data_IF_789666975874
#
_entry.id   IF_789666975874
#
_cell.length_a   1.000
_cell.length_b   1.000
_cell.length_c   1.000
_cell.angle_alpha   90.00
_cell.angle_beta   90.00
_cell.angle_gamma   90.00
#
_symmetry.space_group_name_H-M   'P 1'
#
loop_
_entity.id
_entity.type
_entity.pdbx_description
1 polymer ?
#
# COMPACT_ATOMS: atom_id res chain seq x y z
N UNK A 1 25.61 -3.09 0.28
CA UNK A 1 24.85 -4.29 -0.22
C UNK A 1 23.59 -4.51 -0.12
N UNK A 2 22.77 -4.44 1.52
CA UNK A 2 21.48 -4.44 1.30
C UNK A 2 20.70 -3.25 0.91
N UNK A 3 21.03 -2.50 0.08
CA UNK A 3 19.77 -1.51 -0.83
C UNK A 3 20.37 -1.97 -2.48
N UNK A 4 21.73 -2.87 -2.63
CA UNK A 4 21.34 -3.55 -3.71
C UNK A 4 20.70 -4.46 -4.29
N UNK A 5 20.45 -5.34 -2.88
CA UNK A 5 19.51 -6.49 -2.66
C UNK A 5 17.98 -6.28 -2.22
N UNK A 6 17.06 -4.70 -2.28
CA UNK A 6 16.22 -4.44 -1.93
C UNK A 6 15.98 -5.24 -0.23
N UNK A 7 16.77 -5.72 0.82
CA UNK A 7 16.60 -6.00 1.98
C UNK A 7 16.50 -4.92 3.02
N UNK A 8 15.12 -5.36 4.01
CA UNK A 8 14.46 -4.39 4.71
C UNK A 8 14.61 -5.52 6.03
N UNK A 9 14.61 -5.25 7.19
CA UNK A 9 14.32 -6.27 8.31
C UNK A 9 13.80 -5.67 9.33
N UNK A 10 12.41 -6.85 9.47
CA UNK A 10 11.59 -6.42 9.90
C UNK A 10 11.85 -6.42 11.88
N UNK A 11 11.93 -5.63 12.28
CA UNK A 11 11.91 -4.96 14.22
C UNK A 11 11.33 -4.79 14.95
N UNK A 12 10.19 -5.06 14.50
CA UNK A 12 9.02 -4.91 15.16
C UNK A 12 7.39 -5.94 14.86
N UNK A 13 7.16 -6.56 15.87
CA UNK A 13 6.29 -7.63 15.50
C UNK A 13 4.92 -7.18 15.00
N UNK A 14 4.87 -7.28 13.87
CA UNK A 14 3.60 -7.54 13.01
C UNK A 14 2.16 -8.07 13.25
N UNK A 15 2.26 -9.16 13.99
CA UNK A 15 1.36 -10.04 14.03
C UNK A 15 0.46 -10.20 15.14
N UNK A 16 0.46 -9.31 15.75
CA UNK A 16 0.15 -8.62 17.25
C UNK A 16 -2.04 -8.86 17.00
N UNK A 17 -2.35 -8.32 15.96
CA UNK A 17 -3.38 -7.83 15.13
C UNK A 17 -4.56 -8.95 14.91
N UNK A 18 -5.82 -8.95 15.40
CA UNK A 18 -6.67 -9.76 15.13
C UNK A 18 -7.11 -10.39 13.99
N UNK A 19 -6.87 -9.35 12.92
CA UNK A 19 -6.93 -10.05 11.39
C UNK A 19 -6.12 -10.84 11.29
N UNK A 20 -4.50 -10.81 11.82
CA UNK A 20 -3.54 -12.06 11.70
C UNK A 20 -4.13 -12.93 12.69
N UNK A 21 -3.92 -12.85 13.53
CA UNK A 21 -4.69 -14.00 14.80
C UNK A 21 -5.45 -14.70 13.98
N UNK A 22 -6.65 -13.92 13.36
CA UNK A 22 -7.92 -14.95 12.67
C UNK A 22 -7.45 -15.81 11.69
N UNK A 23 -6.62 -15.42 10.69
CA UNK A 23 -6.37 -16.02 9.61
C UNK A 23 -4.97 -16.71 9.79
N UNK A 24 -4.35 -17.02 10.81
CA UNK A 24 -2.97 -17.29 11.50
C UNK A 24 -4.09 -18.92 12.16
N UNK A 25 -5.45 -18.47 12.60
CA UNK A 25 -6.35 -19.55 13.35
C UNK A 25 -6.67 -21.08 11.82
N UNK A 26 -7.39 -19.90 11.21
CA UNK A 26 -7.62 -20.48 10.04
C UNK A 26 -6.86 -21.51 8.82
N UNK A 27 -5.41 -21.10 9.30
CA UNK A 27 -4.67 -22.04 8.41
C UNK A 27 -4.25 -22.86 8.91
N UNK A 28 -3.77 -22.90 10.51
CA UNK A 28 -3.87 -23.92 11.41
C UNK A 28 -1.99 -23.47 11.31
N UNK A 29 -1.46 -22.26 11.41
CA UNK A 29 -0.14 -21.71 11.36
C UNK A 29 0.98 -22.55 12.00
N UNK A 30 0.19 -22.77 14.08
CA UNK A 30 0.43 -23.38 14.82
C UNK A 30 1.14 -25.23 14.33
N UNK A 31 0.26 -25.92 13.49
CA UNK A 31 0.73 -26.89 13.40
C UNK A 31 1.06 -27.57 11.95
N UNK A 32 1.45 -26.63 11.34
CA UNK A 32 1.90 -26.60 9.59
C UNK A 32 3.51 -25.81 9.88
N UNK A 33 4.49 -26.56 9.11
CA UNK A 33 5.62 -26.35 8.70
C UNK A 33 5.66 -25.05 8.00
N UNK A 34 6.20 -23.60 8.29
CA UNK A 34 5.75 -22.23 7.78
C UNK A 34 7.44 -21.99 7.09
N UNK A 35 7.58 -21.58 5.51
CA UNK A 35 8.53 -20.85 4.81
C UNK A 35 8.39 -19.77 5.42
N UNK A 36 9.91 -19.19 5.23
CA UNK A 36 9.99 -17.87 5.26
C UNK A 36 10.88 -17.98 3.74
N UNK A 37 10.94 -17.66 2.69
CA UNK A 37 11.34 -18.04 1.57
C UNK A 37 12.80 -16.61 1.28
N UNK A 38 12.63 -16.08 2.27
CA UNK A 38 13.69 -14.84 2.26
C UNK A 38 13.85 -13.90 3.53
N UNK A 39 14.24 -14.49 4.07
CA UNK A 39 14.71 -14.74 5.79
C UNK A 39 15.15 -13.55 6.52
N UNK A 40 16.66 -13.39 5.52
CA UNK A 40 17.49 -12.82 6.01
C UNK A 40 18.05 -13.18 7.36
N UNK A 41 17.69 -12.48 8.58
CA UNK A 41 17.74 -12.72 10.09
C UNK A 41 17.25 -14.01 10.74
N UNK A 42 16.23 -14.11 10.17
CA UNK A 42 14.83 -15.16 10.83
C UNK A 42 14.33 -14.75 12.02
N UNK A 43 13.91 -13.52 11.52
CA UNK A 43 12.92 -12.18 13.05
C UNK A 43 11.57 -12.34 12.47
N UNK A 44 10.89 -12.83 11.34
CA UNK A 44 9.59 -13.12 11.73
C UNK A 44 9.20 -14.40 11.97
N UNK A 45 10.07 -15.63 11.66
CA UNK A 45 9.74 -16.86 12.33
C UNK A 45 9.96 -16.67 14.17
N UNK A 46 11.34 -15.65 14.65
CA UNK A 46 11.70 -15.98 15.96
C UNK A 46 9.99 -15.32 16.42
N UNK A 47 9.51 -14.17 15.80
CA UNK A 47 8.85 -13.23 16.11
C UNK A 47 6.74 -14.52 16.79
N UNK A 48 7.21 -15.03 15.59
CA UNK A 48 6.27 -16.20 15.47
C UNK A 48 5.87 -17.37 16.38
N UNK A 49 7.49 -18.10 16.56
CA UNK A 49 7.49 -18.94 17.89
C UNK A 49 7.33 -18.08 19.01
N UNK A 50 7.76 -16.90 19.34
CA UNK A 50 7.67 -16.09 20.61
C UNK A 50 6.36 -15.74 21.15
N UNK A 51 5.53 -16.38 20.19
CA UNK A 51 3.65 -16.08 20.01
C UNK A 51 3.10 -17.61 20.26
N UNK A 52 3.87 -18.62 20.04
CA UNK A 52 3.25 -19.94 20.06
C UNK A 52 2.72 -20.54 18.88
N UNK A 53 3.12 -19.48 17.59
CA UNK A 53 2.63 -19.87 16.43
C UNK A 53 3.27 -20.27 15.41
N UNK A 54 4.41 -20.92 15.54
CA UNK A 54 5.79 -22.02 15.00
C UNK A 54 6.22 -22.65 15.55
N UNK A 55 6.13 -23.92 15.58
CA UNK A 55 6.46 -24.92 15.43
C UNK A 55 7.40 -25.76 14.70
N UNK A 56 7.37 -25.65 13.33
CA UNK A 56 8.21 -26.34 12.44
C UNK A 56 8.49 -24.95 11.46
N UNK A 57 9.30 -24.87 10.85
CA UNK A 57 10.02 -24.18 9.65
C UNK A 57 10.90 -24.09 8.91
N UNK A 58 11.07 -24.00 7.34
CA UNK A 58 12.14 -24.02 6.85
C UNK A 58 12.50 -22.61 5.93
N UNK A 59 13.78 -22.06 6.54
CA UNK A 59 14.21 -20.61 6.11
C UNK A 59 15.04 -20.43 4.70
N UNK A 60 14.73 -19.60 3.95
CA UNK A 60 15.85 -19.77 2.77
C UNK A 60 15.82 -18.19 3.03
N UNK A 61 17.75 -17.93 2.29
CA UNK A 61 17.55 -16.40 1.73
C UNK A 61 18.89 -16.60 0.82
N UNK A 62 19.28 -15.74 0.19
CA UNK A 62 20.42 -15.47 -1.06
C UNK A 62 21.51 -15.10 -0.29
N UNK A 63 21.36 -14.51 0.54
CA UNK A 63 22.33 -14.14 1.29
C UNK A 63 22.35 -14.26 3.14
N UNK A 64 22.19 -15.55 4.11
CA UNK A 64 21.51 -16.11 4.92
C UNK A 64 22.48 -15.09 6.61
N UNK A 65 21.88 -14.63 7.28
CA UNK A 65 22.30 -13.60 8.49
C UNK A 65 22.24 -14.68 9.76
N UNK A 66 21.93 -16.03 9.70
CA UNK A 66 21.25 -16.89 10.46
C UNK A 66 21.33 -18.22 10.29
N UNK A 67 22.29 -19.05 11.16
CA UNK A 67 22.39 -20.44 11.25
C UNK A 67 21.33 -21.45 10.64
N UNK A 68 20.10 -21.01 10.76
CA UNK A 68 18.54 -21.72 10.83
C UNK A 68 18.39 -21.44 9.23
N UNK A 69 18.89 -20.91 9.13
CA UNK A 69 18.75 -19.92 7.32
C UNK A 69 19.60 -20.42 6.46
N UNK A 70 18.48 -21.21 5.42
CA UNK A 70 19.54 -22.04 4.23
C UNK A 70 20.20 -20.67 3.01
N UNK A 71 21.32 -21.40 2.67
CA UNK A 71 21.31 -20.12 1.09
C UNK A 71 21.05 -20.75 0.14
N UNK A 72 19.80 -19.75 -0.74
CA UNK A 72 18.95 -19.90 -1.83
C UNK A 72 18.55 -18.60 -2.09
N UNK A 73 18.95 -18.90 -3.92
CA UNK A 73 18.04 -18.03 -4.72
C UNK A 73 16.98 -18.51 -4.91
N UNK A 74 15.65 -18.24 -4.00
CA UNK A 74 14.77 -17.73 -3.89
C UNK A 74 13.80 -17.77 -5.36
N UNK A 75 14.22 -16.80 -6.20
CA UNK A 75 13.59 -15.79 -6.99
C UNK A 75 13.72 -16.73 -8.25
N UNK A 76 15.11 -17.60 -8.31
CA UNK A 76 15.45 -18.87 -9.21
C UNK A 76 14.73 -20.26 -9.11
N UNK A 77 14.73 -20.40 -7.75
CA UNK A 77 14.52 -21.80 -7.13
C UNK A 77 13.67 -21.64 -6.07
N UNK A 78 12.36 -21.74 -6.31
CA UNK A 78 11.27 -21.30 -5.33
C UNK A 78 11.00 -22.53 -4.48
N UNK A 79 11.12 -22.97 -2.96
CA UNK A 79 10.68 -23.93 -2.06
C UNK A 79 9.31 -24.68 -2.48
N UNK A 80 9.21 -25.72 -2.54
CA UNK A 80 7.89 -26.17 -2.81
C UNK A 80 7.38 -27.22 -1.59
N UNK A 81 6.06 -27.35 -1.61
CA UNK A 81 5.79 -28.66 -0.72
C UNK A 81 5.30 -27.97 0.64
N UNK A 82 4.91 -26.18 0.45
CA UNK A 82 4.79 -25.56 1.82
C UNK A 82 3.03 -25.00 1.61
N UNK A 83 2.15 -25.39 2.38
CA UNK A 83 0.99 -24.81 2.82
C UNK A 83 0.94 -23.41 3.09
N UNK A 84 1.84 -22.91 3.69
CA UNK A 84 2.20 -21.27 4.46
C UNK A 84 3.01 -21.26 4.06
N UNK A 85 3.46 -19.83 3.63
CA UNK A 85 4.24 -19.12 3.89
C UNK A 85 3.98 -18.06 4.61
N UNK A 86 5.31 -17.44 5.57
CA UNK A 86 4.85 -15.82 5.79
C UNK A 86 6.51 -15.22 5.48
N UNK A 87 6.48 -14.31 5.23
CA UNK A 87 7.44 -13.29 4.30
C UNK A 87 7.65 -11.94 4.61
N UNK A 88 8.76 -11.50 4.31
CA UNK A 88 8.71 -10.02 4.07
C UNK A 88 9.87 -10.15 2.65
N UNK A 89 9.26 -9.63 1.61
CA UNK A 89 10.44 -9.87 0.43
C UNK A 89 10.87 -8.89 0.09
N UNK A 90 11.96 -8.70 -0.96
CA UNK A 90 12.62 -8.15 -1.16
C UNK A 90 12.04 -6.69 -1.74
N UNK A 91 12.13 -5.67 -1.41
CA UNK A 91 11.40 -4.43 -2.00
C UNK A 91 12.53 -3.40 -3.07
N UNK A 92 12.59 -3.71 -4.66
CA UNK A 92 13.35 -2.84 -5.49
C UNK A 92 12.28 -2.47 -6.45
N UNK A 93 11.71 -1.17 -6.46
CA UNK A 93 10.88 -0.57 -7.37
C UNK A 93 11.75 -0.21 -8.59
N UNK A 94 11.85 -0.44 -9.66
CA UNK A 94 12.40 -0.34 -11.37
C UNK A 94 12.90 1.04 -11.35
N UNK A 95 11.62 2.16 -11.28
CA UNK A 95 12.29 3.38 -10.83
C UNK A 95 13.40 3.69 -9.97
N UNK A 96 13.10 2.64 -9.10
CA UNK A 96 14.62 3.16 -7.67
C UNK A 96 15.70 2.57 -8.36
N UNK A 97 15.62 1.76 -8.87
CA UNK A 97 17.04 0.98 -9.03
C UNK A 97 17.12 1.95 -10.43
N UNK A 98 16.61 2.12 -11.29
CA UNK A 98 17.41 3.14 -12.66
C UNK A 98 17.84 4.38 -11.83
N UNK A 99 17.40 4.95 -10.96
CA UNK A 99 17.56 6.31 -10.60
C UNK A 99 19.26 5.93 -10.08
N UNK A 100 19.29 4.97 -9.11
CA UNK A 100 20.19 4.35 -8.62
C UNK A 100 21.26 3.64 -9.53
N UNK A 101 21.27 3.90 -11.11
CA UNK A 101 22.31 2.91 -11.36
C UNK A 101 22.14 1.32 -11.15
N UNK A 102 21.01 0.67 -10.86
CA UNK A 102 21.04 -0.57 -10.34
C UNK A 102 20.77 -1.25 -10.93
N UNK A 103 21.13 -2.60 -11.57
CA UNK A 103 20.24 -3.38 -12.25
C UNK A 103 19.31 -4.40 -11.79
N UNK A 104 17.86 -4.12 -12.60
CA UNK A 104 16.55 -4.28 -12.40
C UNK A 104 16.64 -5.63 -13.13
N UNK A 105 15.64 -7.04 -12.65
CA UNK A 105 15.74 -8.16 -13.30
C UNK A 105 14.78 -7.91 -14.30
N UNK A 106 14.53 -8.74 -15.65
CA UNK A 106 13.78 -8.44 -16.66
C UNK A 106 12.75 -9.08 -15.96
N UNK A 107 11.40 -8.40 -15.38
CA UNK A 107 10.27 -9.47 -14.92
C UNK A 107 8.88 -8.03 -15.32
N UNK A 108 7.91 -8.58 -15.50
CA UNK A 108 6.47 -7.94 -15.56
C UNK A 108 6.28 -7.19 -14.73
N UNK A 109 6.34 -6.94 -13.48
CA UNK A 109 6.94 -6.02 -12.31
C UNK A 109 7.38 -4.84 -12.64
N UNK A 110 7.00 -3.91 -11.83
CA UNK A 110 7.47 -2.55 -11.68
C UNK A 110 8.26 -2.55 -10.12
N UNK A 111 7.94 -3.56 -9.73
CA UNK A 111 8.91 -4.13 -8.51
C UNK A 111 9.04 -5.27 -8.39
N UNK A 112 9.99 -5.75 -7.12
CA UNK A 112 10.64 -7.22 -6.91
C UNK A 112 9.56 -8.06 -6.09
N UNK A 113 8.96 -6.84 -5.46
CA UNK A 113 8.23 -7.82 -4.11
C UNK A 113 6.89 -8.61 -4.86
N UNK A 114 6.75 -7.72 -5.98
CA UNK A 114 5.22 -8.19 -6.56
C UNK A 114 5.59 -9.57 -7.35
N UNK A 115 6.32 -9.38 -7.94
CA UNK A 115 7.31 -10.98 -8.73
C UNK A 115 7.38 -11.89 -7.53
N UNK A 116 8.25 -11.66 -6.68
CA UNK A 116 8.18 -12.42 -4.96
C UNK A 116 7.18 -12.58 -4.82
N UNK A 117 5.95 -12.20 -4.27
CA UNK A 117 4.89 -12.24 -4.08
C UNK A 117 3.78 -13.67 -4.73
N UNK A 118 3.95 -13.14 -6.44
CA UNK A 118 3.34 -14.02 -7.12
C UNK A 118 3.92 -15.26 -6.67
N UNK A 119 5.62 -15.54 -6.87
CA UNK A 119 6.02 -17.12 -6.63
C UNK A 119 5.17 -17.74 -5.03
N UNK A 120 5.25 -16.70 -4.14
CA UNK A 120 4.83 -17.47 -2.97
C UNK A 120 3.52 -18.07 -3.49
N UNK A 121 2.27 -17.13 -4.18
CA UNK A 121 0.93 -17.23 -3.92
C UNK A 121 1.16 -18.64 -5.00
N UNK A 122 2.02 -18.80 -6.03
CA UNK A 122 2.10 -20.16 -6.78
C UNK A 122 2.46 -21.04 -5.98
N UNK A 123 2.50 -21.47 -5.03
CA UNK A 123 3.44 -22.38 -4.60
C UNK A 123 3.04 -22.73 -3.53
N UNK A 124 2.10 -21.59 -2.58
CA UNK A 124 1.62 -22.06 -1.45
C UNK A 124 -0.04 -21.65 -1.36
N UNK A 125 -0.82 -22.16 -0.48
CA UNK A 125 -2.25 -21.99 -0.14
C UNK A 125 -2.79 -20.54 0.59
N UNK A 126 -1.70 -20.37 1.52
CA UNK A 126 -1.39 -19.37 2.47
C UNK A 126 -0.34 -18.50 2.37
N UNK A 127 -0.74 -16.83 2.59
CA UNK A 127 0.83 -16.46 2.11
C UNK A 127 0.54 -15.30 3.17
N UNK A 128 1.32 -14.79 4.15
CA UNK A 128 1.33 -13.83 4.69
C UNK A 128 2.63 -12.69 4.40
N UNK A 129 2.31 -11.24 3.64
CA UNK A 129 3.56 -10.71 2.77
C UNK A 129 3.45 -9.70 3.77
N UNK A 130 4.50 -8.81 4.24
CA UNK A 130 4.67 -7.40 4.37
C UNK A 130 5.32 -7.33 3.68
N UNK A 131 4.62 -6.04 2.91
CA UNK A 131 4.77 -5.58 1.73
C UNK A 131 4.25 -3.31 1.52
N UNK A 132 4.76 -3.30 0.72
CA UNK A 132 4.41 -1.54 0.50
C UNK A 132 3.44 -1.62 0.61
N UNK A 133 2.39 -0.54 1.27
CA UNK A 133 1.22 -0.75 1.09
C UNK A 133 0.34 0.04 -0.15
N UNK A 134 0.67 0.57 -0.40
CA UNK A 134 0.75 1.17 -2.04
C UNK A 134 0.53 -0.25 -2.94
N UNK A 135 0.37 -1.96 -2.70
CA UNK A 135 0.11 -2.37 -2.70
C UNK A 135 -1.58 -2.41 -3.02
N UNK A 136 -2.17 -2.06 -2.07
CA UNK A 136 -3.91 -2.06 -2.69
C UNK A 136 -4.30 -1.27 -3.40
N UNK A 137 -3.31 -0.44 -3.86
CA UNK A 137 -3.96 0.27 -5.45
C UNK A 137 -3.60 -0.38 -6.75
N UNK A 138 -2.45 -1.51 -6.29
CA UNK A 138 -2.39 -2.21 -7.87
C UNK A 138 -3.58 -3.39 -8.03
N UNK A 139 -4.15 -3.37 -7.48
CA UNK A 139 -5.43 -4.36 -7.56
C UNK A 139 -4.73 -5.59 -8.61
N UNK A 140 -3.78 -6.23 -7.63
CA UNK A 140 -3.15 -8.00 -8.61
C UNK A 140 -3.61 -8.36 -7.68
N UNK A 141 -3.70 -9.69 -7.43
CA UNK A 141 -4.00 -11.80 -6.26
C UNK A 141 -4.91 -10.84 -6.02
N UNK A 142 -6.21 -9.77 -6.04
CA UNK A 142 -6.93 -9.92 -5.59
C UNK A 142 -8.15 -10.82 -5.39
N UNK A 143 -8.02 -11.93 -5.88
CA UNK A 143 -8.82 -12.94 -5.76
C UNK A 143 -8.59 -14.07 -4.70
N UNK A 144 -7.11 -13.60 -4.23
CA UNK A 144 -6.79 -14.28 -3.22
C UNK A 144 -6.28 -13.45 -1.77
N UNK A 145 -6.22 -12.29 -1.73
CA UNK A 145 -6.04 -11.92 -1.00
C UNK A 145 -7.24 -11.93 0.17
N UNK A 146 -7.23 -12.06 1.42
CA UNK A 146 -8.38 -12.27 2.54
C UNK A 146 -8.16 -10.72 3.36
N UNK A 147 -7.29 -10.31 3.93
CA UNK A 147 -7.00 -9.30 4.72
C UNK A 147 -5.92 -8.60 4.41
N UNK A 148 -6.50 -6.99 4.42
CA UNK A 148 -5.45 -5.96 4.32
C UNK A 148 -5.14 -5.56 5.33
N UNK A 149 -3.93 -5.33 6.20
CA UNK A 149 -3.56 -4.88 7.49
C UNK A 149 -3.06 -3.78 7.41
N UNK A 150 -3.11 -2.27 7.43
CA UNK A 150 -1.97 -1.18 7.64
C UNK A 150 -1.28 -0.98 8.48
N UNK A 151 -0.34 -0.82 8.59
CA UNK A 151 0.62 -0.88 9.91
C UNK A 151 0.74 0.52 10.39
N UNK A 152 0.32 1.05 11.24
CA UNK A 152 1.02 2.64 11.19
C UNK A 152 1.93 2.48 12.56
N UNK A 153 2.86 1.77 12.48
CA UNK A 153 4.01 1.53 13.08
C UNK A 153 5.11 1.58 12.25
N UNK A 154 6.68 1.97 12.77
CA UNK A 154 7.32 1.97 12.02
C UNK A 154 7.99 0.53 12.12
N UNK A 155 7.94 -0.11 11.05
CA UNK A 155 8.38 -1.76 10.80
C UNK A 155 9.84 -2.06 10.76
N UNK A 156 10.29 -1.16 9.81
CA UNK A 156 11.79 -0.90 9.53
C UNK A 156 12.38 -0.02 10.32
N UNK A 157 13.67 -0.12 10.96
CA UNK A 157 14.72 1.25 10.93
C UNK A 157 15.38 1.85 9.70
N UNK A 158 15.28 1.41 8.63
CA UNK A 158 16.05 1.87 7.55
C UNK A 158 14.92 2.77 6.69
N UNK A 159 13.65 3.23 6.28
CA UNK A 159 12.38 3.37 6.16
C UNK A 159 10.97 3.71 7.00
N UNK A 160 10.83 4.77 5.98
CA UNK A 160 9.56 5.19 6.51
C UNK A 160 8.51 5.10 5.86
N UNK A 161 8.99 4.01 4.38
CA UNK A 161 7.98 3.93 3.52
C UNK A 161 6.51 3.09 4.11
N UNK A 162 5.40 3.42 4.12
CA UNK A 162 4.71 3.02 4.90
C UNK A 162 4.26 1.20 4.39
N UNK A 163 4.04 0.22 5.15
CA UNK A 163 3.47 -1.48 4.83
C UNK A 163 2.34 -1.81 4.90
N UNK A 164 2.25 -2.73 4.85
CA UNK A 164 0.53 -3.50 5.21
C UNK A 164 1.18 -4.77 4.97
N UNK A 165 0.72 -6.17 6.53
CA UNK A 165 0.91 -7.27 6.65
C UNK A 165 -0.81 -7.94 5.63
N UNK A 166 -0.51 -7.84 4.13
CA UNK A 166 -1.28 -8.52 3.41
C UNK A 166 -1.31 -10.30 3.22
N UNK A 167 -2.70 -10.15 3.80
CA UNK A 167 -2.81 -12.32 3.74
C UNK A 167 -3.70 -12.70 3.10
N UNK A 168 -3.46 -13.85 2.42
CA UNK A 168 -3.93 -14.42 1.10
C UNK A 168 -4.35 -15.81 1.60
N UNK A 169 -5.51 -16.46 0.78
CA UNK A 169 -5.86 -17.69 0.94
C UNK A 169 -5.54 -18.09 -0.64
N UNK A 170 -6.06 -19.48 -0.84
CA UNK A 170 -6.47 -20.01 -1.78
C UNK A 170 -7.33 -19.20 -2.72
N UNK A 171 -8.28 -19.04 -2.10
CA UNK A 171 -9.32 -18.03 -2.89
C UNK A 171 -10.19 -17.25 -1.69
N UNK A 172 -10.62 -16.01 -1.91
CA UNK A 172 -11.11 -14.91 -1.09
C UNK A 172 -12.14 -14.38 -2.17
N UNK A 173 -13.73 -14.56 -1.34
CA UNK A 173 -14.72 -13.83 -2.08
C UNK A 173 -14.37 -11.86 -1.92
N UNK A 174 -13.69 -11.75 -0.83
CA UNK A 174 -13.45 -10.29 -0.61
C UNK A 174 -12.42 -10.20 0.63
N UNK A 175 -11.90 -8.61 0.54
CA UNK A 175 -11.54 -8.43 1.42
C UNK A 175 -11.50 -8.03 2.89
N UNK A 176 -11.04 -8.10 3.88
CA UNK A 176 -11.32 -7.93 5.55
C UNK A 176 -10.29 -6.67 5.75
N UNK A 177 -10.82 -5.56 5.71
CA UNK A 177 -9.42 -4.29 5.99
C UNK A 177 -9.52 -4.11 7.13
N UNK A 178 -8.16 -3.50 8.09
CA UNK A 178 -7.95 -3.07 9.13
C UNK A 178 -6.77 -2.00 8.87
N UNK A 179 -6.77 -1.35 9.98
CA UNK A 179 -5.96 -0.24 10.36
C UNK A 179 -5.03 -0.42 11.78
N UNK A 180 -3.84 -1.20 11.81
CA UNK A 180 -3.48 -1.81 13.29
C UNK A 180 -4.24 -3.26 13.47
N UNK A 181 -5.16 -2.93 15.14
CA UNK A 181 -6.11 -3.77 15.35
C UNK A 181 -7.09 -3.58 15.22
N UNK A 182 -7.65 -2.09 14.59
CA UNK A 182 -8.88 -1.59 14.14
C UNK A 182 -9.56 -2.12 12.91
N UNK A 183 -10.34 -3.15 13.07
CA UNK A 183 -11.38 -3.91 12.06
C UNK A 183 -12.00 -2.45 11.16
N UNK A 184 -12.13 -2.21 9.62
CA UNK A 184 -12.96 -1.59 9.10
C UNK A 184 -14.00 -1.68 8.80
N UNK A 185 -13.95 -2.86 7.85
CA UNK A 185 -14.98 -3.26 7.23
C UNK A 185 -14.85 -4.22 6.05
N UNK A 186 -15.58 -4.34 4.96
CA UNK A 186 -15.05 -5.38 3.78
C UNK A 186 -14.77 -4.91 2.68
N UNK A 187 -13.89 -4.36 1.77
CA UNK A 187 -13.83 -4.06 0.79
C UNK A 187 -14.91 -3.40 -0.05
N UNK A 188 -14.97 -4.57 -0.50
CA UNK A 188 -16.50 -4.52 -1.58
C UNK A 188 -17.72 -3.38 -0.83
N UNK A 189 -17.98 -3.20 0.49
CA UNK A 189 -18.53 -2.10 1.32
C UNK A 189 -18.05 -0.86 0.90
N UNK A 190 -16.76 -0.75 1.42
CA UNK A 190 -15.93 0.28 0.87
C UNK A 190 -16.28 0.85 -0.10
N UNK A 191 -15.79 0.00 -1.37
CA UNK A 191 -15.67 0.03 -2.53
C UNK A 191 -17.23 0.63 -3.18
N UNK A 192 -18.71 0.98 -2.24
CA UNK A 192 -19.80 1.59 -2.54
C UNK A 192 -19.69 3.17 -2.33
N UNK A 193 -18.76 3.52 -1.62
CA UNK A 193 -18.36 4.68 -1.15
C UNK A 193 -17.11 5.56 -2.52
N UNK A 194 -16.66 4.76 -3.29
CA UNK A 194 -16.00 5.66 -3.93
C UNK A 194 -16.82 6.39 -4.81
N UNK A 195 -16.38 7.65 -5.25
CA UNK A 195 -17.30 8.44 -6.28
C UNK A 195 -17.99 7.93 -7.72
N UNK A 196 -18.75 8.11 -7.49
CA UNK A 196 -19.63 7.20 -9.10
C UNK A 196 -19.59 7.67 -10.00
N UNK A 197 -19.63 9.21 -10.27
CA UNK A 197 -19.69 9.55 -11.44
C UNK A 197 -19.06 9.52 -12.56
N UNK A 198 -19.00 9.33 -13.77
CA UNK A 198 -18.60 8.68 -15.09
C UNK A 198 -19.14 10.21 -16.08
N UNK A 199 -18.78 11.08 -15.78
CA UNK A 199 -19.66 12.45 -16.58
C UNK A 199 -18.73 12.82 -17.63
N UNK A 200 -18.38 13.02 -18.37
CA UNK A 200 -17.47 13.35 -19.42
C UNK A 200 -17.15 14.70 -19.63
N UNK A 201 -16.38 15.64 -18.34
CA UNK A 201 -15.98 17.08 -18.17
C UNK A 201 -14.75 17.28 -18.53
N UNK A 202 -15.10 18.07 -19.25
CA UNK A 202 -13.50 18.40 -19.43
C UNK A 202 -12.38 19.01 -18.50
N UNK A 203 -11.66 17.82 -17.33
CA UNK A 203 -10.83 18.75 -16.68
C UNK A 203 -9.26 18.05 -16.96
N UNK A 204 -8.71 19.06 -17.07
CA UNK A 204 -7.44 19.15 -17.31
C UNK A 204 -6.32 19.13 -15.85
N UNK A 205 -5.58 18.17 -15.76
CA UNK A 205 -4.64 18.57 -14.55
C UNK A 205 -3.36 19.38 -14.89
N UNK A 206 -2.31 19.83 -14.62
CA UNK A 206 -1.55 20.58 -14.38
C UNK A 206 -1.39 21.22 -15.55
N UNK A 207 -2.36 22.46 -15.62
CA UNK A 207 -2.58 23.59 -16.43
C UNK A 207 -2.45 24.60 -15.69
N UNK A 208 -1.03 25.34 -16.13
CA UNK A 208 -0.53 26.52 -15.25
C UNK A 208 -1.52 27.80 -14.88
N UNK A 209 -2.78 27.84 -16.10
CA UNK A 209 -3.76 28.73 -16.07
C UNK A 209 -4.89 27.92 -15.19
N UNK A 210 -4.85 26.79 -14.66
CA UNK A 210 -6.14 26.31 -14.31
C UNK A 210 -6.64 26.90 -13.10
N UNK A 211 -7.98 27.11 -13.33
CA UNK A 211 -9.16 27.71 -11.91
C UNK A 211 -9.30 27.37 -10.81
N UNK A 212 -8.72 25.92 -10.83
CA UNK A 212 -8.76 25.43 -9.47
C UNK A 212 -7.84 24.61 -8.87
N UNK A 213 -7.56 24.84 -7.70
CA UNK A 213 -5.89 23.91 -7.64
C UNK A 213 -6.36 23.25 -6.51
N UNK A 214 -5.71 22.16 -6.28
CA UNK A 214 -5.17 20.82 -5.31
C UNK A 214 -3.81 20.91 -4.69
N UNK A 215 -4.21 20.74 -3.66
CA UNK A 215 -3.15 20.44 -2.42
C UNK A 215 -3.36 18.73 -2.58
N UNK A 216 -2.58 17.96 -2.69
CA UNK A 216 -2.47 16.44 -3.12
C UNK A 216 -2.38 15.49 -2.55
N UNK A 217 -1.54 16.14 -1.30
CA UNK A 217 -0.40 15.19 -0.02
C UNK A 217 -0.65 15.84 1.14
N UNK A 218 -0.98 15.26 2.27
CA UNK A 218 -1.24 15.79 3.83
C UNK A 218 -0.04 16.43 4.03
N UNK A 219 0.06 17.50 5.11
CA UNK A 219 1.24 17.69 5.56
C UNK A 219 1.75 16.52 6.64
N UNK A 220 3.17 17.21 7.52
CA UNK A 220 3.29 16.10 8.33
C UNK A 220 2.76 16.48 9.90
N UNK A 221 1.71 17.64 10.04
CA UNK A 221 1.02 17.75 11.28
C UNK A 221 -0.60 16.62 11.52
N UNK A 222 -1.52 16.88 10.27
CA UNK A 222 -2.48 16.62 9.77
C UNK A 222 -3.45 16.46 8.92
N UNK A 223 -4.73 15.52 8.14
CA UNK A 223 -4.98 15.68 7.27
C UNK A 223 -4.85 17.07 6.72
N UNK A 224 -4.75 17.16 5.45
CA UNK A 224 -4.92 18.62 4.83
C UNK A 224 -4.57 18.79 2.97
N UNK A 225 -4.95 17.80 2.85
CA UNK A 225 -5.36 17.82 0.97
C UNK A 225 -6.50 18.43 0.86
N UNK A 226 -6.55 19.37 0.44
CA UNK A 226 -7.67 20.61 -0.23
C UNK A 226 -7.85 20.90 -1.69
N UNK A 227 -8.85 21.36 -2.21
CA UNK A 227 -9.37 21.76 -3.08
C UNK A 227 -8.76 23.52 -2.61
N UNK A 228 -8.47 24.24 -3.82
CA UNK A 228 -8.19 25.45 -3.22
C UNK A 228 -8.73 26.91 -4.41
N UNK A 229 -8.21 28.15 -4.69
CA UNK A 229 -8.40 28.81 -5.83
C UNK A 229 -6.75 28.51 -6.30
N UNK A 230 -7.00 28.46 -8.10
CA UNK A 230 -5.74 28.25 -8.44
C UNK A 230 -4.97 29.69 -8.47
N UNK A 231 -5.75 30.62 -8.13
CA UNK A 231 -4.65 31.47 -7.86
C UNK A 231 -3.87 31.66 -6.72
N UNK A 232 -4.14 30.26 -5.94
CA UNK A 232 -3.39 30.25 -4.73
C UNK A 232 -1.42 29.61 -4.61
N UNK A 233 -1.91 28.89 -5.97
CA UNK A 233 -0.83 28.18 -6.47
C UNK A 233 -0.01 28.98 -7.55
N UNK A 234 1.23 29.17 -7.00
CA UNK A 234 1.86 29.95 -8.24
C UNK A 234 2.05 28.96 -9.26
N UNK A 235 1.90 29.27 -10.79
CA UNK A 235 1.94 29.05 -12.09
C UNK A 235 3.13 28.24 -12.11
N UNK A 236 4.33 28.94 -12.23
CA UNK A 236 5.78 28.12 -12.02
C UNK A 236 6.11 27.31 -11.18
N UNK A 237 5.09 26.86 -10.10
CA UNK A 237 5.46 25.43 -9.69
C UNK A 237 4.61 24.14 -10.87
N UNK A 238 3.61 24.69 -11.53
CA UNK A 238 3.05 23.60 -12.11
C UNK A 238 4.12 22.86 -13.31
N UNK A 239 4.49 21.84 -13.21
CA UNK A 239 5.23 21.24 -13.91
C UNK A 239 4.46 20.00 -14.54
N UNK A 240 4.45 19.30 -15.65
CA UNK A 240 3.42 18.10 -16.38
C UNK A 240 3.83 16.87 -15.75
N UNK A 241 4.90 16.80 -14.58
CA UNK A 241 5.28 15.29 -13.74
C UNK A 241 4.32 16.06 -12.36
N UNK A 242 3.96 17.46 -12.02
CA UNK A 242 3.29 17.76 -11.01
C UNK A 242 2.41 16.29 -10.31
N UNK A 243 2.37 16.30 -8.83
CA UNK A 243 1.79 15.44 -8.02
C UNK A 243 1.05 15.91 -7.12
N UNK A 244 1.78 16.64 -5.98
CA UNK A 244 1.67 16.98 -4.95
C UNK A 244 0.76 18.09 -4.52
N UNK A 245 1.42 19.06 -5.36
CA UNK A 245 0.25 20.70 -5.85
C UNK A 245 0.05 20.86 -7.74
N UNK A 246 -0.86 21.05 -7.79
CA UNK A 246 -1.31 21.11 -9.43
C UNK A 246 -2.49 22.25 -9.63
N UNK A 247 -2.24 23.05 -10.58
CA UNK A 247 -4.03 23.99 -10.99
C UNK A 247 -4.66 22.84 -12.09
N UNK A 248 -5.75 22.78 -12.06
CA UNK A 248 -6.88 21.78 -12.60
C UNK A 248 -7.68 23.13 -13.60
N UNK A 249 -7.67 22.57 -14.77
CA UNK A 249 -9.04 23.47 -15.83
C UNK A 249 -10.14 22.62 -15.45
N UNK A 250 -11.04 23.55 -15.14
CA UNK A 250 -12.37 23.36 -15.63
C UNK A 250 -13.37 24.10 -16.27
N UNK A 251 -14.66 23.36 -16.69
CA UNK A 251 -15.27 24.68 -17.52
C UNK A 251 -15.88 25.97 -16.60
N UNK A 252 -15.66 27.36 -17.33
CA UNK A 252 -15.62 28.20 -16.98
C UNK A 252 -17.44 28.55 -15.99
N UNK A 253 -18.30 27.78 -16.60
CA UNK A 253 -19.63 27.65 -16.43
C UNK A 253 -20.12 27.72 -14.81
N UNK A 254 -18.96 27.23 -14.02
CA UNK A 254 -19.51 26.62 -12.91
C UNK A 254 -18.37 27.99 -12.19
N UNK A 255 -18.89 28.85 -11.04
CA UNK A 255 -18.76 29.66 -9.30
C UNK A 255 -17.30 28.62 -8.77
N UNK A 256 -16.65 29.07 -9.61
CA UNK A 256 -15.21 28.36 -8.88
C UNK A 256 -15.02 28.35 -6.63
N UNK A 257 -15.35 29.23 -6.42
CA UNK A 257 -15.68 29.28 -4.37
C UNK A 257 -16.55 28.67 -4.24
N UNK A 258 -18.02 28.57 -5.01
CA UNK A 258 -19.14 27.49 -4.33
C UNK A 258 -18.23 26.39 -4.86
N UNK A 259 -18.06 25.74 -5.60
CA UNK A 259 -17.38 24.45 -6.08
C UNK A 259 -16.36 24.13 -4.98
N UNK A 260 -15.28 24.57 -4.74
CA UNK A 260 -14.24 24.51 -3.74
C UNK A 260 -14.96 23.79 -2.24
N UNK A 261 -15.68 25.14 -1.68
CA UNK A 261 -16.96 24.82 -0.54
C UNK A 261 -17.23 23.09 -0.77
N UNK A 262 -17.71 23.25 -1.67
CA UNK A 262 -18.81 22.02 -2.23
C UNK A 262 -17.76 20.43 -2.23
N UNK A 263 -16.06 21.16 -2.55
CA UNK A 263 -15.37 20.30 -2.97
C UNK A 263 -14.35 19.70 -1.52
N UNK A 264 -14.51 20.28 -0.85
CA UNK A 264 -13.66 20.01 0.05
C UNK A 264 -14.63 19.70 1.44
N UNK A 265 -15.80 19.68 0.95
CA UNK A 265 -16.77 18.50 2.16
C UNK A 265 -17.09 17.65 1.53
N UNK A 266 -16.98 17.21 0.21
CA UNK A 266 -17.45 15.64 -0.48
C UNK A 266 -15.92 15.03 0.09
N UNK A 267 -14.68 15.57 -0.16
CA UNK A 267 -13.41 15.16 0.33
C UNK A 267 -13.61 14.50 1.66
N UNK A 268 -14.07 15.51 2.30
CA UNK A 268 -13.48 15.15 4.40
C UNK A 268 -15.08 14.32 4.33
N UNK A 269 -16.16 14.31 3.92
CA UNK A 269 -16.70 12.95 4.11
C UNK A 269 -16.12 12.10 3.40
N UNK A 270 -15.47 11.49 2.15
CA UNK A 270 -15.10 10.54 1.64
C UNK A 270 -13.76 10.16 2.38
N UNK A 271 -12.95 10.94 2.98
CA UNK A 271 -12.05 10.72 3.62
C UNK A 271 -12.39 9.87 5.17
N UNK A 272 -13.62 9.96 6.04
CA UNK A 272 -13.96 9.91 6.91
C UNK A 272 -14.33 8.55 6.68
N UNK A 273 -15.18 8.48 5.35
CA UNK A 273 -16.64 7.31 5.62
C UNK A 273 -15.44 6.24 4.85
N UNK A 274 -14.31 6.42 4.55
CA UNK A 274 -13.67 5.40 3.85
C UNK A 274 -12.21 4.79 4.41
N UNK A 275 -11.85 5.63 5.63
CA UNK A 275 -10.93 5.65 6.60
C UNK A 275 -9.70 5.77 5.93
N UNK A 276 -9.87 6.83 4.83
CA UNK A 276 -8.37 6.96 3.79
C UNK A 276 -8.14 6.11 3.24
N UNK A 277 -8.32 5.41 3.27
CA UNK A 277 -8.04 3.30 2.36
C UNK A 277 -7.89 3.54 1.17
N UNK A 278 -8.43 4.59 0.62
CA UNK A 278 -8.68 4.72 -0.94
C UNK A 278 -7.41 5.96 -1.59
N UNK A 279 -6.87 6.47 -0.44
CA UNK A 279 -5.93 7.70 -0.25
C UNK A 279 -4.89 7.12 -0.10
N UNK A 280 -3.17 7.03 -1.19
CA UNK A 280 -1.98 6.34 -1.32
C UNK A 280 -1.41 6.66 -0.13
N UNK A 281 -1.38 5.79 0.65
CA UNK A 281 -0.04 6.16 2.20
C UNK A 281 1.20 6.89 1.45
N UNK A 282 2.14 7.81 2.02
CA UNK A 282 2.74 8.43 1.61
C UNK A 282 3.60 8.91 2.74
N UNK A 283 5.05 8.71 2.77
CA UNK A 283 6.09 8.64 3.47
C UNK A 283 5.80 9.60 5.23
N UNK A 284 6.04 8.60 5.63
CA UNK A 284 6.49 9.29 7.54
C UNK A 284 4.42 8.96 7.90
N UNK A 285 4.97 9.39 9.06
CA UNK A 285 3.70 9.11 10.06
C UNK A 285 3.77 10.99 10.34
N UNK A 286 2.27 11.28 10.75
CA UNK A 286 1.95 12.36 10.83
C UNK A 286 2.16 12.42 12.36
N UNK A 287 1.85 14.07 13.14
CA UNK A 287 2.11 13.76 13.99
C UNK A 287 0.88 13.55 15.21
N UNK A 288 -0.44 12.99 14.60
CA UNK A 288 -1.43 12.18 14.38
C UNK A 288 -1.27 10.60 14.76
N UNK A 289 -0.06 10.20 14.61
CA UNK A 289 0.38 8.80 13.98
C UNK A 289 -0.41 8.05 12.97
N UNK A 290 -1.29 8.74 12.24
CA UNK A 290 -1.48 8.37 10.75
C UNK A 290 -0.33 8.40 9.93
N UNK A 291 -0.34 7.68 9.13
CA UNK A 291 0.56 7.97 7.63
C UNK A 291 -0.55 8.89 6.79
N UNK A 292 0.89 9.75 5.58
CA UNK A 292 0.09 10.99 5.20
C UNK A 292 -0.42 10.32 4.24
N UNK A 293 -1.84 10.70 3.46
CA UNK A 293 -2.20 10.46 2.64
C UNK A 293 -1.81 11.08 0.84
N UNK A 294 -2.07 10.56 -0.10
CA UNK A 294 -1.99 11.03 -1.32
C UNK A 294 -3.57 10.79 -1.84
N UNK A 295 -3.88 12.21 -2.53
CA UNK A 295 -5.13 11.57 -3.63
C UNK A 295 -4.07 11.92 -4.93
N UNK A 296 -4.55 10.81 -5.40
CA UNK A 296 -4.06 10.43 -7.33
C UNK A 296 -4.97 11.18 -8.08
N UNK A 297 -4.83 11.82 -9.40
CA UNK A 297 -5.44 12.97 -9.90
C UNK A 297 -6.93 11.63 -10.44
N UNK A 298 -7.06 10.37 -10.85
CA UNK A 298 -8.12 9.85 -11.11
C UNK A 298 -9.08 9.88 -10.30
N UNK A 299 -8.70 9.43 -9.00
CA UNK A 299 -9.77 9.68 -8.01
C UNK A 299 -10.15 11.45 -7.33
N UNK A 300 -9.00 12.27 -7.76
CA UNK A 300 -9.38 13.59 -7.88
C UNK A 300 -10.63 14.16 -8.93
N UNK A 301 -10.01 13.39 -9.90
CA UNK A 301 -11.31 14.08 -11.11
C UNK A 301 -12.61 13.20 -11.12
N UNK A 302 -13.08 11.98 -10.70
CA UNK A 302 -14.29 11.73 -9.93
C UNK A 302 -14.88 12.28 -9.31
N UNK A 303 -14.60 12.68 -8.07
CA UNK A 303 -14.46 13.72 -7.04
C UNK A 303 -14.97 15.22 -7.78
N UNK A 304 -14.48 15.30 -8.69
CA UNK A 304 -14.48 16.62 -9.50
C UNK A 304 -15.72 16.62 -10.34
N UNK A 305 -16.32 15.74 -10.95
CA UNK A 305 -16.81 14.52 -11.51
C UNK A 305 -18.45 14.72 -10.80
N UNK A 306 -17.88 14.16 -10.07
CA UNK A 306 -19.73 14.16 -8.85
C UNK A 306 -19.99 15.39 -8.11
N UNK A 307 -19.28 15.97 -8.03
CA UNK A 307 -19.50 17.60 -7.26
C UNK A 307 -19.81 18.38 -8.00
N UNK A 308 -19.66 18.53 -9.91
CA UNK A 308 -19.99 18.94 -10.83
C UNK A 308 -21.52 18.39 -11.09
N UNK A 309 -21.87 17.52 -11.03
CA UNK A 309 -22.87 16.90 -11.62
C UNK A 309 -23.94 17.37 -10.47
N UNK A 310 -24.01 17.45 -8.81
CA UNK A 310 -24.98 18.04 -8.03
C UNK A 310 -24.79 19.38 -8.24
N UNK A 311 -24.34 19.91 -8.94
CA UNK A 311 -25.02 21.47 -9.03
C UNK A 311 -25.40 22.15 -10.71
#
# INVERSE_FOLDING_TARGET
MKRKLGQYFTTYNPFQNSGFLNWAYECDLSKTTILEPFAGSNNLINMLQDMGLCSDFKSFDIEPKNKFVKRRDTLKNFPKGFKVCITNPPYLAQNSAKRRNLEFPNIIYDDLYKYSLEKCLENCDYVGAIIPASFFNANIFRERLSHYILLNSKMFNDTEHPVCLALFKKYSEDVDLYNDNKYLGKLSDLKKKLPKSNINIDIRFNVPNGNLGLIAIDNTIEPSIKFVNGEEISPERIRVSSRSITRIMIPTKYKINSIIEKLNYNLNIFRKETYDLFLTPFKGLRKDNYYRRRLDYKLAKKLIEETLYGL
#
